data_IF_214009067739
#
_entry.id   IF_214009067739
#
_cell.length_a   1.000
_cell.length_b   1.000
_cell.length_c   1.000
_cell.angle_alpha   90.00
_cell.angle_beta   90.00
_cell.angle_gamma   90.00
#
_symmetry.space_group_name_H-M   'P 1'
#
loop_
_entity.id
_entity.type
_entity.pdbx_description
1 polymer ?
#
# COMPACT_ATOMS: atom_id res chain seq x y z
N UNK A 1 -30.22 -24.79 5.21
CA UNK A 1 -30.55 -23.42 5.35
C UNK A 1 -29.94 -22.49 6.04
N UNK A 2 -28.97 -21.71 6.00
CA UNK A 2 -27.82 -21.87 6.88
C UNK A 2 -27.89 -20.21 6.62
N UNK A 3 -29.14 -19.51 7.61
CA UNK A 3 -28.52 -18.42 8.45
C UNK A 3 -27.20 -17.65 8.87
N UNK A 4 -26.49 -16.91 8.21
CA UNK A 4 -25.72 -16.51 9.04
C UNK A 4 -25.65 -15.03 9.55
N UNK A 5 -26.15 -15.37 10.70
CA UNK A 5 -26.80 -14.00 11.29
C UNK A 5 -24.99 -12.81 11.24
N UNK A 6 -25.23 -11.61 10.88
CA UNK A 6 -24.71 -10.76 11.29
C UNK A 6 -24.43 -10.08 12.43
N UNK A 7 -23.15 -10.30 12.85
CA UNK A 7 -23.31 -9.58 14.34
C UNK A 7 -23.51 -8.48 14.73
N UNK A 8 -25.15 -8.16 14.65
CA UNK A 8 -25.26 -6.38 15.02
C UNK A 8 -25.02 -5.71 16.56
N UNK A 9 -24.15 -6.25 17.31
CA UNK A 9 -23.56 -6.07 18.81
C UNK A 9 -22.44 -5.13 18.59
N UNK A 10 -22.05 -4.87 17.56
CA UNK A 10 -21.22 -3.72 17.26
C UNK A 10 -21.48 -2.29 18.02
N UNK A 11 -21.48 -1.29 18.72
CA UNK A 11 -21.86 -0.16 19.28
C UNK A 11 -21.86 0.87 18.36
N UNK A 12 -23.39 1.27 18.22
CA UNK A 12 -23.62 2.46 17.06
C UNK A 12 -22.78 3.67 17.74
N UNK A 13 -21.44 3.73 17.35
CA UNK A 13 -21.07 4.74 17.75
C UNK A 13 -21.56 6.13 16.98
N UNK A 14 -21.87 7.31 17.95
CA UNK A 14 -22.52 8.31 16.93
C UNK A 14 -21.85 9.14 16.54
N UNK A 15 -22.02 9.67 15.37
CA UNK A 15 -21.49 10.70 14.28
C UNK A 15 -20.52 11.71 15.07
N UNK A 16 -20.95 11.77 16.35
CA UNK A 16 -20.74 12.86 17.15
C UNK A 16 -19.97 12.98 18.45
N UNK A 17 -19.35 11.63 18.15
CA UNK A 17 -18.61 10.40 19.21
C UNK A 17 -17.37 10.19 18.23
N UNK A 18 -17.06 10.64 17.41
CA UNK A 18 -15.79 10.38 16.61
C UNK A 18 -14.48 11.26 16.54
N UNK A 19 -13.24 11.03 17.74
CA UNK A 19 -12.45 12.04 17.98
C UNK A 19 -11.56 11.45 16.36
N UNK A 20 -11.70 12.74 15.62
CA UNK A 20 -11.19 12.65 14.74
C UNK A 20 -9.80 13.23 14.73
N UNK A 21 -9.35 13.97 16.00
CA UNK A 21 -8.55 15.20 16.16
C UNK A 21 -7.09 14.20 16.73
N UNK A 22 -7.04 13.14 16.51
CA UNK A 22 -6.07 12.48 16.83
C UNK A 22 -5.58 12.39 15.37
N UNK A 23 -5.94 12.38 14.68
CA UNK A 23 -6.18 11.87 12.94
C UNK A 23 -5.06 12.97 12.63
N UNK A 24 -5.71 14.45 13.19
CA UNK A 24 -4.96 15.50 12.72
C UNK A 24 -4.20 16.26 13.75
N UNK A 25 -3.97 15.62 14.31
CA UNK A 25 -2.34 15.95 15.54
C UNK A 25 -1.10 16.02 14.76
N UNK A 26 -0.29 17.23 15.26
CA UNK A 26 1.21 17.52 14.19
C UNK A 26 2.13 15.70 13.76
N UNK A 27 2.45 16.15 13.07
CA UNK A 27 3.39 15.39 12.22
C UNK A 27 4.09 14.83 13.21
N UNK A 28 4.46 14.98 14.39
CA UNK A 28 5.37 14.63 15.45
C UNK A 28 4.75 13.08 16.28
N UNK A 29 3.44 13.18 16.21
CA UNK A 29 2.65 11.97 16.81
C UNK A 29 2.60 10.92 15.83
N UNK A 30 2.85 10.35 14.49
CA UNK A 30 3.72 9.25 14.33
C UNK A 30 4.82 8.48 15.33
N UNK A 31 3.63 8.11 16.49
CA UNK A 31 4.85 7.46 17.88
C UNK A 31 4.84 6.04 16.75
N UNK A 32 6.05 5.68 16.44
CA UNK A 32 6.66 4.64 16.67
C UNK A 32 5.66 3.32 16.18
N UNK A 33 6.13 3.09 14.87
CA UNK A 33 5.59 1.56 14.41
C UNK A 33 6.73 0.62 15.39
N UNK A 34 6.58 0.70 16.64
CA UNK A 34 7.34 -0.33 17.54
C UNK A 34 6.53 -0.38 18.73
N UNK A 35 5.81 -1.51 18.62
CA UNK A 35 5.22 -2.30 19.66
C UNK A 35 4.35 -1.91 20.83
N UNK A 36 3.32 -0.79 20.30
CA UNK A 36 2.63 0.17 21.50
C UNK A 36 1.52 -0.40 21.79
N UNK A 37 1.40 -1.25 23.09
CA UNK A 37 0.01 -1.37 23.52
C UNK A 37 -1.04 -0.84 23.85
N UNK A 38 -1.23 0.28 22.73
CA UNK A 38 -2.35 1.27 22.66
C UNK A 38 -3.40 0.07 22.28
N UNK A 39 -4.98 0.27 22.15
CA UNK A 39 -5.87 -0.43 22.01
C UNK A 39 -6.00 -0.80 20.26
N UNK A 40 -5.94 0.61 19.72
CA UNK A 40 -6.09 0.75 18.17
C UNK A 40 -4.38 0.29 17.49
N UNK A 41 -3.60 0.28 18.32
CA UNK A 41 -2.60 -0.29 17.44
C UNK A 41 -2.10 -1.70 16.52
N UNK A 42 -2.08 -1.52 15.09
CA UNK A 42 -1.88 -2.64 14.82
C UNK A 42 -0.76 -3.43 14.71
N UNK A 43 -0.24 -4.09 15.41
CA UNK A 43 1.36 -4.78 15.71
C UNK A 43 2.05 -5.61 13.91
N UNK A 44 3.35 -4.84 13.94
CA UNK A 44 3.89 -5.50 12.81
C UNK A 44 4.16 -7.29 13.07
N UNK A 45 3.40 -7.82 12.19
CA UNK A 45 3.67 -9.14 11.84
C UNK A 45 5.30 -9.43 11.95
N UNK A 46 5.22 -10.84 12.33
CA UNK A 46 6.89 -11.24 13.12
C UNK A 46 7.89 -11.20 11.69
N UNK A 47 9.11 -11.95 11.93
CA UNK A 47 10.03 -11.55 10.71
C UNK A 47 9.67 -12.55 9.46
N UNK A 48 9.26 -14.02 10.14
CA UNK A 48 8.81 -14.97 9.95
C UNK A 48 7.51 -15.31 9.27
N UNK A 49 6.43 -13.86 9.21
CA UNK A 49 4.82 -14.32 8.91
C UNK A 49 4.75 -14.81 7.34
N UNK A 50 3.86 -15.76 7.10
CA UNK A 50 3.41 -15.63 6.08
C UNK A 50 3.02 -14.99 5.30
N UNK A 51 3.15 -14.23 3.94
CA UNK A 51 2.79 -13.11 3.21
C UNK A 51 0.80 -12.51 3.62
N UNK A 52 0.42 -14.05 3.92
CA UNK A 52 -1.27 -13.81 4.33
C UNK A 52 -1.32 -12.90 5.45
N UNK A 53 -0.65 -13.53 6.13
CA UNK A 53 -0.45 -12.83 7.54
C UNK A 53 -0.02 -11.06 7.64
N UNK A 54 0.75 -10.43 6.74
CA UNK A 54 1.33 -9.30 6.64
C UNK A 54 -0.15 -8.39 5.96
N UNK A 55 -0.52 -9.29 4.75
CA UNK A 55 -2.09 -8.52 4.22
C UNK A 55 -2.86 -8.70 5.21
N UNK A 56 -3.19 -9.64 6.44
CA UNK A 56 -4.56 -9.53 7.29
C UNK A 56 -3.81 -8.27 7.94
N UNK A 57 -2.65 -7.78 8.15
CA UNK A 57 -2.01 -7.11 9.09
C UNK A 57 -2.06 -5.40 8.81
N UNK A 58 -2.14 -5.46 7.45
CA UNK A 58 -1.93 -4.41 6.41
C UNK A 58 -3.28 -4.08 6.02
N UNK A 59 -4.12 -5.00 6.26
CA UNK A 59 -5.45 -4.40 5.45
C UNK A 59 -6.01 -4.20 6.86
N UNK A 60 -6.34 -4.60 7.79
CA UNK A 60 -6.28 -3.75 9.55
C UNK A 60 -5.82 -2.55 9.65
N UNK A 61 -4.65 -2.53 9.14
CA UNK A 61 -3.99 -1.20 9.28
C UNK A 61 -4.66 -0.03 8.43
N UNK A 62 -5.43 -0.28 7.43
CA UNK A 62 -5.94 0.20 6.16
C UNK A 62 -7.36 0.16 7.03
N UNK A 63 -8.19 -0.43 7.29
CA UNK A 63 -9.44 -0.43 8.04
C UNK A 63 -9.38 0.97 9.23
N UNK A 64 -8.35 0.62 10.11
CA UNK A 64 -7.97 1.60 10.88
C UNK A 64 -7.63 3.02 10.81
N UNK A 65 -7.46 3.17 9.21
CA UNK A 65 -6.94 4.56 8.82
C UNK A 65 -5.23 4.85 9.46
N UNK A 66 -4.55 3.89 9.60
CA UNK A 66 -3.39 3.79 10.83
C UNK A 66 -2.51 4.99 9.98
N UNK A 67 -1.93 6.03 10.01
CA UNK A 67 -0.92 7.61 9.45
C UNK A 67 -0.06 6.95 9.81
N UNK A 68 0.47 5.84 9.55
CA UNK A 68 2.06 5.85 9.50
C UNK A 68 2.59 4.30 8.41
N UNK A 69 3.75 4.36 7.73
CA UNK A 69 4.17 3.73 6.48
C UNK A 69 4.21 2.20 7.13
N UNK A 70 3.11 2.15 7.80
CA UNK A 70 2.63 -0.03 7.74
C UNK A 70 3.06 -0.44 6.98
N UNK A 71 2.47 -0.75 5.87
CA UNK A 71 2.82 -1.58 4.57
C UNK A 71 3.88 -1.48 3.52
N UNK A 72 4.37 -0.25 3.69
CA UNK A 72 5.74 0.33 2.59
C UNK A 72 6.89 -0.58 4.30
N UNK A 73 6.43 -0.65 4.95
CA UNK A 73 7.32 -1.00 6.35
C UNK A 73 7.55 -2.67 6.00
N UNK A 74 6.05 -3.27 6.35
CA UNK A 74 5.69 -4.46 6.26
C UNK A 74 6.32 -5.39 5.20
N UNK A 75 5.22 -4.92 3.96
CA UNK A 75 5.35 -5.97 2.94
C UNK A 75 5.61 -5.61 2.11
N UNK A 76 6.50 -4.00 1.57
CA UNK A 76 7.50 -3.76 0.99
C UNK A 76 8.99 -3.65 1.09
N UNK A 77 9.33 -2.82 2.29
CA UNK A 77 10.29 -2.71 2.46
C UNK A 77 11.48 -3.80 3.41
N UNK A 78 11.00 -3.87 4.37
CA UNK A 78 11.18 -5.32 4.88
C UNK A 78 11.82 -6.80 3.91
N UNK A 79 10.79 -7.24 3.14
CA UNK A 79 11.13 -8.47 2.49
C UNK A 79 11.99 -8.48 1.58
N UNK A 80 12.42 -6.82 0.86
CA UNK A 80 13.02 -6.92 -0.20
C UNK A 80 14.43 -6.15 0.64
N UNK A 81 14.91 -6.11 1.36
CA UNK A 81 15.91 -5.99 1.87
C UNK A 81 16.47 -7.49 2.37
N UNK A 82 15.40 -8.10 2.86
CA UNK A 82 16.14 -10.05 3.29
C UNK A 82 15.89 -10.40 1.97
N UNK A 83 15.50 -10.34 1.10
CA UNK A 83 15.81 -10.86 0.11
C UNK A 83 17.31 -10.68 -0.93
N UNK A 84 17.59 -9.14 -0.91
CA UNK A 84 18.51 -8.75 -1.19
C UNK A 84 19.98 -8.74 -0.63
N UNK A 85 19.51 -9.68 1.12
CA UNK A 85 20.92 -9.91 1.62
C UNK A 85 21.23 -8.50 2.40
N UNK A 86 20.15 -7.22 2.43
CA UNK A 86 20.51 -6.20 3.24
C UNK A 86 20.11 -6.59 4.89
N UNK A 87 21.21 -5.79 5.86
CA UNK A 87 20.57 -5.80 7.44
C UNK A 87 19.04 -4.77 6.86
N UNK A 88 17.99 -5.32 8.36
CA UNK A 88 17.04 -4.18 8.01
C UNK A 88 17.08 -3.84 9.09
N UNK A 89 16.73 -2.21 9.18
CA UNK A 89 17.29 -1.51 10.04
C UNK A 89 15.65 -1.12 10.76
N UNK A 90 16.09 -0.88 12.27
CA UNK A 90 15.25 -0.52 13.15
C UNK A 90 14.11 0.37 12.63
N UNK A 91 13.00 0.55 13.38
CA UNK A 91 11.70 1.84 13.31
C UNK A 91 11.15 1.56 11.23
N UNK A 92 10.80 2.92 10.82
CA UNK A 92 9.91 2.89 9.71
C UNK A 92 10.47 2.78 8.98
N UNK A 93 10.02 2.13 7.83
CA UNK A 93 11.04 2.33 6.42
C UNK A 93 10.15 2.79 4.83
N UNK A 94 10.62 2.74 4.14
CA UNK A 94 9.70 3.65 3.08
C UNK A 94 10.92 3.14 1.88
N UNK A 95 9.93 3.09 0.73
CA UNK A 95 10.93 2.39 -0.60
C UNK A 95 10.56 3.63 -1.92
N UNK A 96 11.18 3.59 -2.64
CA UNK A 96 11.49 4.32 -4.28
C UNK A 96 11.64 3.36 -5.05
N UNK A 97 10.79 3.16 -6.31
CA UNK A 97 11.09 2.57 -7.30
C UNK A 97 11.64 3.07 -8.56
N UNK A 98 12.39 3.13 -8.65
CA UNK A 98 12.97 4.76 -9.36
C UNK A 98 13.98 4.18 -10.73
N UNK A 99 13.76 3.16 -12.09
CA UNK A 99 14.62 3.45 -12.51
C UNK A 99 14.92 4.42 -13.40
N UNK A 100 14.19 5.33 -13.25
CA UNK A 100 15.15 6.40 -13.73
C UNK A 100 15.85 7.19 -13.21
N UNK A 101 16.44 7.00 -11.85
CA UNK A 101 17.41 7.46 -11.78
C UNK A 101 19.18 7.74 -12.51
N UNK A 102 19.51 8.77 -12.55
CA UNK A 102 20.58 8.83 -13.70
C UNK A 102 21.87 8.09 -12.32
N UNK A 103 22.08 6.98 -12.84
CA UNK A 103 23.55 6.44 -11.65
C UNK A 103 24.49 6.45 -12.80
N UNK A 104 25.99 6.48 -12.39
CA UNK A 104 26.97 6.62 -12.84
C UNK A 104 28.20 6.48 -11.78
N UNK A 105 29.14 5.59 -12.42
CA UNK A 105 30.33 5.63 -11.73
C UNK A 105 31.25 6.96 -11.97
N UNK A 106 31.58 7.07 -10.16
CA UNK A 106 32.43 8.34 -9.71
C UNK A 106 33.94 8.34 -10.03
N UNK A 107 34.34 7.31 -10.81
CA UNK A 107 35.76 7.37 -11.55
C UNK A 107 35.52 6.00 -12.56
N UNK A 108 35.34 6.82 -13.98
CA UNK A 108 35.13 5.13 -14.77
C UNK A 108 36.21 5.03 -15.61
N UNK A 109 37.78 5.29 -14.31
CA UNK A 109 38.97 4.41 -15.63
C UNK A 109 39.59 3.22 -14.76
N UNK A 110 38.71 2.74 -13.56
CA UNK A 110 39.48 1.57 -12.49
C UNK A 110 38.50 0.65 -11.98
N UNK A 111 37.63 0.41 -12.57
CA UNK A 111 36.84 -0.54 -11.31
C UNK A 111 36.53 -1.54 -12.38
N UNK A 112 37.45 -2.66 -12.52
CA UNK A 112 37.26 -3.87 -13.06
C UNK A 112 35.53 -4.40 -12.13
N UNK A 113 34.46 -4.46 -13.39
CA UNK A 113 33.01 -4.82 -12.50
C UNK A 113 33.00 -6.75 -12.28
N UNK A 114 33.30 -6.78 -10.90
CA UNK A 114 32.57 -8.10 -10.38
C UNK A 114 31.73 -8.04 -10.19
N UNK A 115 31.18 -9.38 -10.28
CA UNK A 115 29.26 -9.90 -9.93
C UNK A 115 28.88 -9.27 -8.78
N UNK A 116 29.62 -8.61 -7.70
CA UNK A 116 29.33 -8.24 -6.95
C UNK A 116 28.51 -6.46 -6.33
N UNK A 117 28.47 -5.44 -7.38
CA UNK A 117 28.77 -4.37 -7.81
C UNK A 117 30.26 -4.09 -8.01
N UNK A 118 30.60 -3.17 -7.97
CA UNK A 118 32.01 -2.08 -8.31
C UNK A 118 33.21 -2.77 -7.45
N UNK A 119 34.14 -4.20 -7.81
CA UNK A 119 35.01 -4.40 -7.18
C UNK A 119 36.37 -3.35 -7.46
N UNK A 120 35.70 -2.77 -5.98
CA UNK A 120 37.28 -1.57 -5.67
C UNK A 120 36.93 -1.24 -4.61
N UNK A 121 37.93 -0.72 -3.30
CA UNK A 121 37.56 -0.24 -2.35
C UNK A 121 37.38 1.05 -2.42
N UNK A 122 37.45 1.85 -3.60
CA UNK A 122 37.23 3.16 -3.87
C UNK A 122 36.06 3.47 -5.19
N UNK A 123 35.29 2.47 -5.27
CA UNK A 123 34.02 2.56 -5.95
C UNK A 123 33.13 3.11 -5.51
N UNK A 124 32.28 4.46 -6.42
CA UNK A 124 31.46 5.24 -5.68
C UNK A 124 30.72 4.97 -6.88
N UNK A 125 29.31 5.13 -6.51
CA UNK A 125 28.15 5.37 -7.50
C UNK A 125 27.50 7.12 -7.35
N UNK A 126 27.80 7.86 -8.13
CA UNK A 126 27.23 9.10 -8.06
C UNK A 126 25.51 8.71 -8.58
N UNK A 127 24.46 9.21 -8.15
CA UNK A 127 23.14 9.53 -8.00
C UNK A 127 22.72 10.16 -7.88
N UNK A 128 22.20 10.74 -9.29
CA UNK A 128 21.17 12.26 -9.87
C UNK A 128 19.53 11.77 -9.92
N UNK A 129 18.91 12.89 -9.73
CA UNK A 129 17.62 12.71 -9.98
C UNK A 129 16.59 12.90 -8.65
N UNK A 130 15.12 12.65 -9.12
CA UNK A 130 14.31 12.85 -8.37
C UNK A 130 13.86 11.73 -7.73
N UNK A 131 13.41 11.36 -6.41
CA UNK A 131 12.65 10.55 -5.78
C UNK A 131 11.36 10.87 -5.53
N UNK A 132 10.01 10.51 -6.67
CA UNK A 132 8.85 11.30 -6.52
C UNK A 132 8.24 10.59 -5.83
N UNK A 133 7.20 11.35 -5.21
CA UNK A 133 6.02 10.69 -4.06
C UNK A 133 6.66 9.83 -3.05
N UNK A 134 7.44 9.93 -2.42
CA UNK A 134 8.28 8.91 -1.59
C UNK A 134 7.51 8.69 -0.45
N UNK A 135 6.40 7.88 -0.43
CA UNK A 135 5.44 7.88 0.63
C UNK A 135 6.64 7.92 2.08
N UNK A 136 6.28 8.60 3.34
CA UNK A 136 6.55 9.03 4.33
C UNK A 136 8.23 9.00 4.52
N UNK A 137 8.08 9.47 3.40
CA UNK A 137 10.05 10.00 3.29
C UNK A 137 10.52 10.59 4.66
N UNK A 138 9.82 11.34 4.86
CA UNK A 138 10.16 12.54 6.29
C UNK A 138 10.22 11.95 7.52
N UNK A 139 9.58 10.77 7.78
CA UNK A 139 8.95 10.10 9.00
C UNK A 139 10.07 8.50 8.95
N UNK A 140 10.52 8.34 7.84
CA UNK A 140 11.03 6.99 7.46
C UNK A 140 12.93 6.92 8.13
N UNK A 141 13.43 6.04 8.61
CA UNK A 141 14.74 5.71 9.00
C UNK A 141 15.56 5.81 7.85
N UNK A 142 14.76 4.91 7.27
CA UNK A 142 15.19 4.83 5.53
C UNK A 142 14.55 4.44 4.36
N UNK A 143 14.84 4.86 3.62
CA UNK A 143 14.06 4.44 1.91
C UNK A 143 15.33 3.66 1.04
N UNK A 144 14.05 2.33 0.55
CA UNK A 144 14.79 1.33 -0.03
C UNK A 144 14.93 1.75 -1.73
N UNK A 145 15.72 2.11 -1.86
CA UNK A 145 16.18 2.36 -3.24
C UNK A 145 15.74 1.25 -4.40
N UNK A 146 15.25 1.47 -5.32
CA UNK A 146 15.14 0.56 -6.19
C UNK A 146 15.70 1.17 -7.50
N UNK A 147 17.01 0.95 -8.45
CA UNK A 147 16.69 1.80 -9.85
C UNK A 147 17.79 0.96 -10.72
N UNK A 148 18.03 1.19 -11.35
CA UNK A 148 18.82 0.54 -12.74
C UNK A 148 20.26 1.58 -12.73
N UNK A 149 21.75 1.02 -12.96
CA UNK A 149 22.99 1.31 -12.90
C UNK A 149 23.01 0.61 -14.09
N UNK A 150 24.22 0.98 -14.38
CA UNK A 150 25.21 0.74 -15.59
C UNK A 150 25.03 -0.83 -15.88
N UNK A 151 25.85 -1.52 -14.65
CA UNK A 151 25.24 -2.72 -13.90
C UNK A 151 24.27 -3.80 -14.13
N UNK A 152 22.83 -3.13 -14.48
CA UNK A 152 21.71 -3.57 -14.20
C UNK A 152 20.98 -3.22 -13.23
N UNK A 153 20.23 -3.76 -12.46
CA UNK A 153 19.24 -3.39 -11.30
C UNK A 153 20.31 -3.47 -10.08
N UNK A 154 19.77 -2.50 -9.07
CA UNK A 154 20.36 -2.26 -7.68
C UNK A 154 19.34 -2.02 -6.63
N UNK A 155 20.05 -2.10 -5.75
CA UNK A 155 19.22 -2.20 -4.32
C UNK A 155 20.66 -1.39 -3.63
N UNK A 156 19.69 -0.08 -2.76
CA UNK A 156 20.52 0.66 -1.96
C UNK A 156 19.61 1.17 -0.95
N UNK A 157 20.14 1.50 0.41
CA UNK A 157 19.44 1.93 1.51
C UNK A 157 19.57 3.48 1.52
N UNK A 158 19.13 4.51 1.59
CA UNK A 158 19.20 6.41 1.66
C UNK A 158 18.45 6.63 2.82
N UNK A 159 19.02 7.46 3.75
CA UNK A 159 19.14 8.12 4.77
C UNK A 159 18.30 8.75 4.10
N UNK A 160 16.73 9.86 4.34
CA UNK A 160 15.99 10.57 4.51
C UNK A 160 17.02 12.48 4.16
N UNK A 161 17.37 11.88 5.16
CA UNK A 161 18.79 13.33 5.34
C UNK A 161 19.53 13.69 4.34
N UNK A 162 20.08 12.60 3.48
CA UNK A 162 21.34 12.30 2.64
C UNK A 162 20.55 13.20 1.24
N UNK A 163 19.37 14.00 1.17
CA UNK A 163 18.75 14.41 0.09
C UNK A 163 17.80 15.99 0.65
N UNK A 164 18.13 16.39 -0.24
CA UNK A 164 17.15 17.61 -0.18
C UNK A 164 15.69 17.50 -0.24
N UNK A 165 14.76 17.23 0.36
CA UNK A 165 13.48 16.95 0.78
C UNK A 165 12.68 18.63 0.61
N UNK A 166 11.59 17.77 -0.61
CA UNK A 166 10.33 18.68 -0.73
C UNK A 166 9.33 18.07 -0.18
N UNK A 167 8.58 19.05 0.72
CA UNK A 167 7.23 18.15 1.19
C UNK A 167 6.39 18.15 0.44
N UNK A 168 5.67 16.96 0.43
CA UNK A 168 4.43 16.81 -0.40
C UNK A 168 2.87 15.74 0.70
N UNK A 169 2.14 15.47 -0.22
CA UNK A 169 0.87 14.98 0.10
C UNK A 169 -0.03 14.37 -0.91
N UNK A 170 -1.02 13.59 -0.20
CA UNK A 170 -1.63 12.93 -1.07
C UNK A 170 -3.25 13.53 -0.53
N UNK A 171 -4.37 12.90 -0.73
CA UNK A 171 -5.59 12.91 -1.30
C UNK A 171 -6.28 13.30 0.63
N UNK A 172 -5.89 12.19 1.12
CA UNK A 172 -5.97 12.04 2.63
C UNK A 172 -4.44 12.48 3.45
N UNK A 173 -4.16 13.42 3.17
CA UNK A 173 -2.64 14.13 3.68
C UNK A 173 -1.36 13.21 4.37
N UNK A 174 -1.47 12.21 3.68
CA UNK A 174 -0.48 11.25 3.87
C UNK A 174 0.85 11.89 3.71
N UNK A 175 1.71 12.25 3.79
CA UNK A 175 3.45 12.55 3.46
C UNK A 175 3.69 11.51 1.89
N UNK A 176 3.75 12.18 0.95
CA UNK A 176 4.26 12.01 -0.55
C UNK A 176 5.96 13.07 -0.74
N UNK A 177 6.45 13.01 0.23
CA UNK A 177 8.03 13.93 -0.29
C UNK A 177 8.26 13.31 -1.50
N UNK A 178 9.10 14.77 -2.16
CA UNK A 178 9.83 13.94 -3.67
C UNK A 178 11.33 14.32 -2.98
N UNK A 179 12.24 13.20 -2.80
CA UNK A 179 13.69 13.45 -2.70
C UNK A 179 14.61 13.88 -3.87
N UNK A 180 15.19 15.00 -3.64
CA UNK A 180 16.43 15.36 -4.65
C UNK A 180 17.89 14.83 -4.40
N UNK A 181 17.84 14.28 -5.13
CA UNK A 181 19.30 13.53 -5.37
C UNK A 181 20.45 14.69 -6.18
N UNK A 182 21.19 15.15 -5.43
CA UNK A 182 22.69 15.98 -6.56
C UNK A 182 23.77 15.34 -6.22
N UNK A 183 23.81 14.38 -6.94
CA UNK A 183 25.60 13.75 -7.32
C UNK A 183 25.56 13.15 -5.98
N UNK A 184 24.61 12.75 -5.50
CA UNK A 184 25.07 11.39 -4.13
C UNK A 184 26.12 10.79 -4.13
N UNK A 185 26.89 10.54 -3.63
CA UNK A 185 27.73 9.62 -3.77
C UNK A 185 27.70 8.54 -2.61
N UNK A 186 27.64 7.48 -3.70
CA UNK A 186 27.20 6.12 -2.63
C UNK A 186 28.02 5.13 -2.34
N UNK A 187 29.23 4.51 -1.67
CA UNK A 187 29.73 3.37 -1.66
C UNK A 187 29.40 2.06 -2.46
N UNK A 188 30.26 1.66 -3.23
CA UNK A 188 29.52 0.52 -3.74
C UNK A 188 29.26 -0.77 -2.96
N UNK A 189 30.13 -0.25 -1.81
CA UNK A 189 29.71 -1.51 -0.33
C UNK A 189 28.31 -1.56 -0.06
N UNK A 190 27.59 -0.20 -0.41
CA UNK A 190 25.95 0.14 0.22
C UNK A 190 25.26 -0.33 -0.98
N UNK A 191 25.64 -0.77 -2.07
CA UNK A 191 25.12 -1.34 -3.51
C UNK A 191 24.90 -2.48 -3.53
N UNK A 192 23.82 -3.23 -3.26
CA UNK A 192 23.61 -4.89 -4.18
C UNK A 192 23.24 -4.69 -5.26
N UNK A 193 23.83 -5.18 -6.44
CA UNK A 193 23.45 -5.92 -7.44
C UNK A 193 21.89 -7.18 -7.37
N UNK A 194 20.88 -6.86 -8.02
CA UNK A 194 19.48 -7.03 -8.03
C UNK A 194 19.72 -8.12 -8.87
N UNK A 195 18.44 -9.34 -9.05
CA UNK A 195 17.98 -9.75 -10.85
C UNK A 195 16.99 -9.22 -11.04
N UNK A 196 16.61 -9.10 -12.11
CA UNK A 196 15.45 -8.20 -12.44
C UNK A 196 14.24 -8.85 -11.84
N UNK A 197 13.89 -9.91 -11.63
CA UNK A 197 12.93 -10.60 -11.16
C UNK A 197 12.34 -9.95 -10.08
N UNK A 198 13.35 -9.07 -8.86
CA UNK A 198 13.56 -8.56 -7.33
C UNK A 198 13.11 -7.27 -7.78
N UNK A 199 13.29 -6.73 -9.18
CA UNK A 199 12.93 -5.31 -9.32
C UNK A 199 11.14 -5.43 -9.41
N UNK A 200 10.57 -6.44 -10.38
CA UNK A 200 9.69 -6.65 -10.80
C UNK A 200 8.99 -6.98 -9.46
N UNK A 201 8.93 -7.87 -8.56
CA UNK A 201 9.02 -8.03 -7.20
C UNK A 201 7.94 -6.81 -6.33
N UNK A 202 9.20 -5.92 -6.40
CA UNK A 202 9.29 -4.84 -5.68
C UNK A 202 7.98 -4.07 -6.33
N UNK A 203 7.54 -3.69 -7.71
CA UNK A 203 6.39 -3.51 -7.94
C UNK A 203 5.46 -4.07 -7.95
N UNK A 204 5.16 -5.48 -7.71
CA UNK A 204 3.93 -6.25 -7.53
C UNK A 204 3.96 -5.82 -5.76
N UNK A 205 4.67 -6.20 -5.16
CA UNK A 205 4.65 -5.76 -3.36
C UNK A 205 4.00 -4.30 -2.91
N UNK A 206 4.35 -3.55 -3.76
CA UNK A 206 3.87 -1.83 -3.44
C UNK A 206 2.43 -1.96 -4.26
N UNK A 207 1.95 -2.38 -4.92
CA UNK A 207 0.92 -2.49 -5.65
C UNK A 207 0.19 -3.34 -5.01
N UNK A 208 0.29 -4.23 -4.72
CA UNK A 208 -0.48 -5.20 -3.28
C UNK A 208 -0.52 -4.89 -2.25
N UNK A 209 0.35 -3.61 -1.62
CA UNK A 209 0.03 -2.96 -0.61
C UNK A 209 -0.84 -2.22 -0.55
N UNK A 210 -1.15 -1.56 -1.62
CA UNK A 210 -2.44 0.18 -2.16
C UNK A 210 -3.93 -1.32 -1.89
N UNK A 211 -3.52 -2.33 -2.71
CA UNK A 211 -4.81 -3.01 -2.64
C UNK A 211 -5.46 -3.74 -1.18
N UNK A 212 -4.30 -3.89 -0.58
CA UNK A 212 -4.75 -4.62 0.76
C UNK A 212 -5.49 -2.90 1.77
N UNK A 213 -4.86 -2.44 1.85
CA UNK A 213 -4.81 -1.04 2.34
C UNK A 213 -6.25 -0.76 2.05
N UNK A 214 -6.53 -0.39 0.75
CA UNK A 214 -7.81 -0.18 0.15
C UNK A 214 -9.33 -1.30 0.50
N UNK A 215 -8.60 -2.81 0.67
CA UNK A 215 -9.50 -3.75 1.14
C UNK A 215 -9.86 -3.25 2.61
N UNK A 216 -8.81 -2.60 3.46
CA UNK A 216 -9.50 -2.64 4.89
C UNK A 216 -10.05 -0.84 5.14
N UNK A 217 -9.75 -0.20 3.84
CA UNK A 217 -10.85 1.05 4.12
C UNK A 217 -11.90 0.60 3.35
N UNK A 218 -12.16 -0.55 2.37
CA UNK A 218 -13.22 -0.65 1.98
C UNK A 218 -14.29 -1.26 2.88
N UNK A 219 -13.86 -2.09 3.84
CA UNK A 219 -14.55 -2.74 5.24
C UNK A 219 -14.95 -1.68 6.31
N UNK A 220 -13.80 -0.65 6.53
CA UNK A 220 -14.35 0.73 7.35
C UNK A 220 -15.81 1.43 6.53
N UNK A 221 -15.67 1.90 5.19
CA UNK A 221 -16.85 2.16 4.85
C UNK A 221 -17.97 1.50 4.93
N UNK A 222 -18.12 0.02 4.62
CA UNK A 222 -18.78 -0.47 4.95
C UNK A 222 -19.36 -0.58 6.11
N UNK A 223 -18.67 -0.63 7.49
CA UNK A 223 -19.12 -0.73 8.76
C UNK A 223 -20.06 0.39 9.15
N UNK A 224 -18.89 1.77 8.75
CA UNK A 224 -19.65 3.39 8.84
C UNK A 224 -21.41 3.08 8.33
N UNK A 225 -21.41 3.11 6.97
CA UNK A 225 -22.76 2.89 6.11
C UNK A 225 -23.55 2.18 6.60
N UNK A 226 -23.56 0.79 7.51
CA UNK A 226 -24.25 -0.37 7.91
C UNK A 226 -24.55 0.68 8.89
N UNK A 227 -23.69 1.16 10.23
CA UNK A 227 -24.11 1.58 11.34
C UNK A 227 -24.75 2.94 11.12
N UNK A 228 -24.74 3.61 9.84
CA UNK A 228 -25.50 5.32 10.03
C UNK A 228 -26.61 4.92 9.38
N UNK A 229 -27.10 4.14 8.56
CA UNK A 229 -28.42 3.76 7.96
C UNK A 229 -29.28 2.77 8.76
N UNK A 230 -28.59 2.25 9.77
CA UNK A 230 -29.64 1.47 11.00
C UNK A 230 -30.15 2.30 12.02
N UNK A 231 -28.50 3.71 12.54
CA UNK A 231 -29.57 5.14 12.90
C UNK A 231 -30.35 5.77 12.50
N UNK A 232 -29.67 5.83 11.17
CA UNK A 232 -30.50 6.91 10.61
C UNK A 232 -32.21 7.01 10.45
N UNK A 233 -33.29 7.59 10.97
CA UNK A 233 -34.54 7.58 11.06
C UNK A 233 -35.04 8.23 10.08
N UNK A 234 -35.88 8.33 9.00
CA UNK A 234 -36.77 9.14 8.10
C UNK A 234 -37.76 8.46 7.43
N UNK A 235 -38.74 9.44 7.18
CA UNK A 235 -40.23 8.87 7.38
C UNK A 235 -40.54 7.74 7.76
N UNK A 236 -40.55 8.10 9.51
CA UNK A 236 -40.43 7.04 10.31
C UNK A 236 -40.02 6.07 10.58
N UNK A 237 -39.21 5.10 9.62
CA UNK A 237 -38.52 4.56 10.11
C UNK A 237 -36.70 4.48 9.33
N UNK A 238 -36.04 3.86 10.14
CA UNK A 238 -34.48 3.60 9.37
C UNK A 238 -33.84 3.15 8.62
N UNK A 239 -33.12 4.34 7.58
CA UNK A 239 -32.67 4.00 6.18
C UNK A 239 -32.90 2.99 5.93
N UNK A 240 -32.16 1.73 6.73
CA UNK A 240 -31.72 0.37 6.20
C UNK A 240 -33.45 -0.38 5.74
N UNK A 241 -34.39 0.26 6.03
CA UNK A 241 -35.52 -0.68 6.09
C UNK A 241 -36.11 -0.11 4.49
N UNK A 242 -35.59 0.37 3.81
CA UNK A 242 -35.80 1.20 2.32
C UNK A 242 -35.06 0.22 1.38
N UNK A 243 -35.99 -0.44 0.50
CA UNK A 243 -35.56 -1.66 -0.53
C UNK A 243 -34.21 -1.01 -1.64
N UNK A 244 -34.48 0.71 -1.98
CA UNK A 244 -33.50 0.80 -2.59
C UNK A 244 -31.76 1.01 -1.84
N UNK A 245 -32.25 1.38 -0.28
CA UNK A 245 -30.72 1.38 0.61
C UNK A 245 -30.36 0.16 0.46
N UNK A 246 -31.05 -0.87 0.93
CA UNK A 246 -31.02 -2.18 0.84
C UNK A 246 -29.54 -2.63 -0.21
N UNK A 247 -30.20 -2.24 -1.01
CA UNK A 247 -29.65 -2.88 -2.63
C UNK A 247 -28.64 -2.36 -2.60
N UNK A 248 -28.54 -1.19 -2.42
CA UNK A 248 -26.61 -0.22 -2.43
C UNK A 248 -26.18 -0.92 -1.42
N UNK A 249 -26.80 -1.20 -0.01
CA UNK A 249 -25.76 -1.82 0.81
C UNK A 249 -25.02 -2.91 0.44
N UNK A 250 -25.99 -4.10 -0.52
CA UNK A 250 -25.98 -5.10 -0.85
C UNK A 250 -24.47 -5.49 -1.92
N UNK A 251 -24.77 -3.98 -2.67
CA UNK A 251 -23.40 -3.65 -3.69
C UNK A 251 -22.66 -3.37 -2.63
N UNK A 252 -22.47 -2.22 -2.21
CA UNK A 252 -21.28 -2.38 -1.42
C UNK A 252 -20.39 -3.58 -0.44
N UNK A 253 -21.33 -4.28 -0.13
CA UNK A 253 -20.41 -5.31 0.67
C UNK A 253 -19.93 -6.49 0.04
N UNK A 254 -20.84 -6.25 -1.58
CA UNK A 254 -20.17 -6.89 -2.40
C UNK A 254 -18.76 -6.60 -3.25
N UNK A 255 -18.69 -5.28 -3.42
CA UNK A 255 -17.78 -4.98 -4.05
C UNK A 255 -16.52 -4.98 -2.59
N UNK A 256 -16.58 -4.66 -1.62
CA UNK A 256 -15.82 -4.94 -0.49
C UNK A 256 -15.22 -5.87 -0.46
N UNK A 257 -16.22 -7.42 -0.19
CA UNK A 257 -15.62 -8.77 -0.78
C UNK A 257 -14.75 -9.22 -1.66
N UNK A 258 -15.09 -8.68 -2.83
CA UNK A 258 -14.53 -9.06 -3.86
C UNK A 258 -13.21 -8.29 -3.98
N UNK A 259 -13.01 -7.23 -3.31
CA UNK A 259 -11.31 -6.36 -2.74
C UNK A 259 -11.29 -7.52 -2.41
N UNK A 260 -11.52 -7.53 -1.01
CA UNK A 260 -10.94 -8.63 -0.15
C UNK A 260 -10.44 -10.08 -0.35
N UNK A 261 -11.30 -10.60 -1.39
CA UNK A 261 -11.08 -12.36 -1.91
C UNK A 261 -9.86 -11.92 -2.50
N UNK A 262 -9.86 -10.70 -4.27
CA UNK A 262 -8.74 -10.55 -4.56
C UNK A 262 -7.30 -10.38 -4.29
N UNK A 263 -7.45 -9.79 -3.23
CA UNK A 263 -5.97 -9.46 -2.51
C UNK A 263 -5.54 -10.85 -1.63
N UNK A 264 -6.35 -11.66 -1.43
CA UNK A 264 -5.82 -12.89 -0.50
C UNK A 264 -5.32 -13.43 -1.27
N UNK A 265 -5.85 -13.70 -2.99
CA UNK A 265 -5.46 -14.71 -3.73
C UNK A 265 -4.50 -14.36 -4.22
N UNK A 266 -3.71 -13.41 -3.84
CA UNK A 266 -2.21 -12.91 -4.12
C UNK A 266 -1.41 -13.56 -3.34
N UNK A 267 -1.84 -13.58 -2.15
CA UNK A 267 -0.78 -14.39 -0.77
C UNK A 267 0.11 -15.22 -1.38
N UNK A 268 -0.39 -16.27 -1.93
CA UNK A 268 0.75 -17.58 -1.75
C UNK A 268 1.41 -17.42 -2.87
N UNK A 269 1.06 -16.86 -4.33
CA UNK A 269 1.55 -16.59 -5.53
C UNK A 269 2.84 -15.52 -5.45
N UNK A 270 3.29 -14.71 -4.50
CA UNK A 270 3.74 -14.16 -4.16
C UNK A 270 4.74 -14.58 -2.91
N UNK A 271 4.70 -15.40 -2.46
CA UNK A 271 5.37 -16.05 -1.37
C UNK A 271 6.56 -17.21 -2.25
N UNK A 272 5.87 -17.60 -3.00
CA UNK A 272 6.70 -18.56 -3.85
C UNK A 272 7.47 -18.05 -5.10
N UNK A 273 7.06 -16.61 -5.42
CA UNK A 273 7.46 -16.07 -6.71
C UNK A 273 7.38 -16.64 -8.21
N UNK A 274 6.01 -17.34 -7.81
CA UNK A 274 5.77 -17.87 -9.20
C UNK A 274 5.73 -17.00 -10.28
N UNK A 275 5.56 -17.50 -11.97
CA UNK A 275 4.94 -16.34 -12.36
C UNK A 275 3.13 -16.29 -12.25
N UNK A 276 2.65 -16.98 -11.42
CA UNK A 276 1.46 -16.20 -11.22
C UNK A 276 0.62 -15.15 -9.76
N UNK A 277 2.39 -14.56 -9.70
CA UNK A 277 2.39 -13.67 -8.96
C UNK A 277 2.02 -12.60 -9.86
N UNK A 278 2.75 -12.12 -10.71
CA UNK A 278 2.04 -11.13 -11.66
C UNK A 278 0.84 -10.55 -12.08
N UNK A 279 -0.03 -11.79 -12.44
CA UNK A 279 -1.23 -12.23 -12.48
C UNK A 279 -2.31 -11.89 -11.16
N UNK A 280 -2.10 -12.16 -10.44
CA UNK A 280 -3.01 -12.40 -9.15
C UNK A 280 -2.51 -10.54 -8.75
N UNK A 281 -1.90 -10.46 -8.76
CA UNK A 281 -2.01 -9.01 -8.19
C UNK A 281 -2.08 -7.73 -8.98
N UNK A 282 -1.81 -8.21 -10.41
CA UNK A 282 -2.54 -7.11 -11.42
C UNK A 282 -4.18 -7.26 -10.89
N UNK A 283 -4.87 -8.06 -10.64
CA UNK A 283 -5.52 -8.49 -10.56
C UNK A 283 -6.50 -7.99 -9.27
N UNK A 284 -6.05 -8.30 -8.18
CA UNK A 284 -5.68 -7.41 -6.76
C UNK A 284 -5.81 -5.96 -7.10
N UNK A 285 -4.71 -5.56 -7.40
CA UNK A 285 -4.36 -3.91 -7.53
C UNK A 285 -5.88 -3.15 -8.96
N UNK A 286 -6.13 -4.10 -9.79
CA UNK A 286 -7.16 -3.43 -10.82
C UNK A 286 -8.79 -3.66 -9.76
N UNK A 287 -9.02 -4.48 -9.56
CA UNK A 287 -10.43 -4.52 -8.81
C UNK A 287 -10.06 -3.64 -7.60
N UNK A 288 -9.10 -3.73 -6.85
CA UNK A 288 -9.22 -2.65 -5.52
C UNK A 288 -9.06 -1.20 -6.06
N UNK A 289 -8.65 -0.54 -7.24
CA UNK A 289 -8.77 0.27 -7.92
C UNK A 289 -10.21 0.63 -8.07
N UNK A 290 -10.96 -0.02 -9.27
CA UNK A 290 -11.95 -0.31 -9.63
C UNK A 290 -13.12 -0.10 -8.60
N UNK A 291 -12.70 -1.03 -8.09
CA UNK A 291 -14.20 -1.25 -6.53
C UNK A 291 -13.86 0.45 -5.34
N UNK A 292 -12.66 0.63 -5.18
CA UNK A 292 -12.67 2.10 -5.00
C UNK A 292 -13.72 3.31 -4.64
N UNK A 293 -13.61 3.37 -6.19
CA UNK A 293 -14.53 4.55 -6.69
C UNK A 293 -16.34 3.98 -6.48
N UNK A 294 -16.54 2.90 -6.60
CA UNK A 294 -18.07 2.40 -6.06
C UNK A 294 -18.21 2.58 -4.94
N UNK A 295 -17.80 1.89 -3.74
CA UNK A 295 -17.30 1.78 -2.64
C UNK A 295 -17.69 3.60 -2.24
N UNK A 296 -17.01 4.57 -2.75
CA UNK A 296 -16.78 6.03 -2.09
C UNK A 296 -18.67 5.95 -2.42
N UNK A 297 -18.41 6.10 -3.82
CA UNK A 297 -20.09 6.34 -4.51
C UNK A 297 -21.16 6.46 -3.66
N UNK A 298 -21.36 4.73 -3.26
CA UNK A 298 -22.62 4.38 -2.63
C UNK A 298 -22.21 4.68 -1.02
N UNK A 299 -21.16 4.57 -0.44
CA UNK A 299 -20.63 5.34 0.86
C UNK A 299 -21.69 6.51 0.78
N UNK A 300 -20.83 7.27 0.48
CA UNK A 300 -21.30 9.15 0.24
C UNK A 300 -23.08 8.94 0.02
N UNK A 301 -23.32 8.35 -1.30
CA UNK A 301 -24.93 8.22 -1.56
C UNK A 301 -25.82 7.78 -0.01
N UNK A 302 -25.54 6.99 0.39
CA UNK A 302 -25.95 6.54 1.86
C UNK A 302 -25.91 7.25 2.73
N UNK A 303 -24.66 8.27 3.12
CA UNK A 303 -24.75 8.93 3.79
C UNK A 303 -25.50 10.48 4.17
N UNK A 304 -25.48 11.31 3.15
CA UNK A 304 -25.91 12.22 2.16
C UNK A 304 -24.45 13.46 2.88
N UNK A 305 -25.10 14.23 3.24
CA UNK A 305 -24.68 15.59 3.54
C UNK A 305 -23.01 15.56 4.27
N UNK A 306 -23.95 14.56 5.64
CA UNK A 306 -22.69 14.06 6.73
C UNK A 306 -21.82 13.75 5.66
N UNK A 307 -21.49 12.65 5.48
CA UNK A 307 -20.33 12.26 4.59
C UNK A 307 -19.74 12.89 3.89
N UNK A 308 -19.83 13.73 3.48
CA UNK A 308 -18.50 14.66 2.76
C UNK A 308 -18.46 15.49 3.82
N UNK A 309 -18.35 15.61 5.27
CA UNK A 309 -17.89 17.25 6.29
C UNK A 309 -16.82 16.38 6.36
N UNK A 310 -15.49 16.84 7.10
CA UNK A 310 -14.29 16.52 7.85
C UNK A 310 -14.71 15.81 9.04
N UNK A 311 -16.05 16.10 9.88
CA UNK A 311 -16.47 15.79 10.66
C UNK A 311 -16.93 14.15 11.17
N UNK A 312 -17.42 13.65 9.34
CA UNK A 312 -17.19 12.31 9.37
C UNK A 312 -16.40 11.35 8.90
N UNK A 313 -16.00 10.39 10.20
CA UNK A 313 -15.03 9.04 9.72
C UNK A 313 -14.99 8.64 8.63
N UNK A 314 -15.86 8.49 7.48
CA UNK A 314 -16.30 8.40 6.66
C UNK A 314 -15.21 9.07 5.24
N UNK A 315 -14.90 10.35 5.75
CA UNK A 315 -13.85 11.40 5.09
C UNK A 315 -12.54 10.56 4.81
N UNK A 316 -12.33 10.14 6.11
CA UNK A 316 -10.59 9.51 6.18
C UNK A 316 -10.63 8.15 5.72
N UNK A 317 -11.65 7.54 5.41
CA UNK A 317 -11.57 6.15 5.14
C UNK A 317 -11.70 6.16 3.05
N UNK A 318 -12.59 7.42 2.67
CA UNK A 318 -12.84 7.18 1.64
C UNK A 318 -11.98 7.88 0.67
N UNK A 319 -11.60 9.20 1.27
CA UNK A 319 -9.67 9.61 0.73
C UNK A 319 -8.71 9.00 0.37
N UNK A 320 -8.94 7.46 1.46
CA UNK A 320 -7.46 6.95 1.00
C UNK A 320 -7.93 5.96 0.32
N UNK A 321 -8.95 5.47 0.02
CA UNK A 321 -9.63 5.01 -1.07
C UNK A 321 -8.87 5.68 -2.38
N UNK A 322 -9.50 6.74 -2.51
CA UNK A 322 -9.43 7.34 -3.93
C UNK A 322 -7.58 7.86 -3.64
N UNK A 323 -6.92 7.75 -2.51
CA UNK A 323 -5.10 8.42 -2.93
C UNK A 323 -4.66 6.85 -3.39
N UNK A 324 -5.49 5.87 -2.71
CA UNK A 324 -4.19 4.64 -2.40
C UNK A 324 -4.57 3.62 -4.38
N UNK A 325 -6.04 4.30 -4.97
CA UNK A 325 -5.75 3.44 -6.41
C UNK A 325 -5.22 3.96 -7.39
N UNK A 326 -4.64 5.23 -7.11
CA UNK A 326 -3.69 5.60 -8.45
C UNK A 326 -2.11 5.51 -7.69
N UNK A 327 -1.72 5.25 -6.90
CA UNK A 327 -0.35 4.16 -6.21
C UNK A 327 -0.12 3.55 -6.46
N UNK A 328 1.11 4.11 -6.79
CA UNK A 328 2.00 2.37 -7.11
C UNK A 328 1.10 2.24 -9.00
N UNK A 329 0.84 2.57 -9.85
CA UNK A 329 0.12 2.39 -10.83
C UNK A 329 -0.88 2.42 -10.50
N UNK A 330 -1.86 2.91 -11.68
CA UNK A 330 -3.46 3.33 -11.45
C UNK A 330 -3.99 2.32 -11.94
N UNK A 331 -5.51 1.66 -11.93
CA UNK A 331 -6.43 0.84 -12.52
C UNK A 331 -6.10 0.64 -14.16
N UNK A 332 -5.74 1.34 -15.16
CA UNK A 332 -5.70 1.15 -16.53
C UNK A 332 -4.74 0.40 -16.44
N UNK A 333 -3.29 0.89 -15.70
CA UNK A 333 -2.02 0.69 -16.08
C UNK A 333 -1.74 -0.91 -15.69
N UNK A 334 -2.34 -1.43 -14.41
CA UNK A 334 -2.58 -3.21 -13.99
C UNK A 334 -3.63 -3.67 -14.98
N UNK A 335 -4.75 -3.43 -16.09
CA UNK A 335 -5.50 -4.07 -16.18
C UNK A 335 -4.95 -3.93 -17.59
N UNK A 336 -3.80 -3.09 -18.15
CA UNK A 336 -2.97 -3.74 -19.27
C UNK A 336 -1.98 -4.56 -19.18
N UNK A 337 -1.14 -4.59 -18.13
CA UNK A 337 -0.36 -5.59 -17.34
C UNK A 337 -0.95 -7.24 -17.25
N UNK A 338 -2.29 -7.00 -16.70
CA UNK A 338 -3.26 -8.71 -16.49
C UNK A 338 -3.38 -8.85 -17.67
N UNK A 339 -4.09 -8.05 -19.08
CA UNK A 339 -4.45 -8.44 -19.89
C UNK A 339 -3.02 -9.05 -20.86
N UNK A 340 -1.62 -8.26 -20.50
CA UNK A 340 -0.51 -8.97 -21.80
C UNK A 340 -0.28 -10.29 -20.46
N UNK A 341 -0.11 -10.74 -19.82
CA UNK A 341 -0.44 -11.69 -18.95
C UNK A 341 -1.03 -12.96 -19.23
N UNK A 342 -2.02 -12.47 -19.85
CA UNK A 342 -2.71 -13.72 -20.55
C UNK A 342 -3.00 -13.81 -21.68
N UNK A 343 -3.57 -15.26 -22.53
CA UNK A 343 -4.10 -15.19 -24.02
C UNK A 343 -5.14 -15.70 -23.96
N UNK A 344 -6.33 -15.79 -24.92
CA UNK A 344 -7.01 -16.80 -24.85
C UNK A 344 -7.14 -18.25 -24.87
N UNK A 345 -6.00 -18.62 -24.93
CA UNK A 345 -5.50 -20.03 -24.41
C UNK A 345 -5.07 -19.83 -23.14
N UNK A 346 -4.50 -19.31 -22.05
CA UNK A 346 -3.85 -18.88 -20.43
C UNK A 346 -4.65 -18.61 -20.03
N UNK A 347 -6.43 -17.83 -20.09
CA UNK A 347 -7.08 -17.12 -19.41
C UNK A 347 -7.64 -18.26 -18.56
N UNK A 348 -8.29 -19.20 -19.25
CA UNK A 348 -9.39 -19.96 -18.40
C UNK A 348 -8.67 -21.10 -17.43
N UNK A 349 -7.36 -21.93 -17.80
CA UNK A 349 -6.51 -22.25 -17.12
C UNK A 349 -6.34 -21.08 -15.93
N UNK A 350 -5.81 -20.33 -15.98
CA UNK A 350 -5.03 -19.11 -15.13
C UNK A 350 -6.06 -18.85 -13.87
N UNK A 351 -7.93 -18.77 -14.41
CA UNK A 351 -8.69 -18.56 -13.55
C UNK A 351 -9.48 -19.64 -12.82
N UNK A 352 -9.08 -20.82 -12.99
CA UNK A 352 -9.86 -22.45 -12.58
C UNK A 352 -8.54 -23.16 -12.11
N UNK A 353 -6.87 -22.69 -11.93
CA UNK A 353 -5.85 -23.37 -11.51
C UNK A 353 -5.97 -23.05 -10.18
N UNK A 354 -6.25 -23.84 -9.19
CA UNK A 354 -6.05 -24.33 -7.67
C UNK A 354 -4.88 -23.42 -7.61
N UNK A 355 -4.67 -22.80 -6.46
CA UNK A 355 -3.64 -22.11 -5.97
C UNK A 355 -2.54 -23.13 -4.88
#
# INVERSE_FOLDING_TARGET
MNTHTIHTDTPAIPADDYDTTAFYAAPDTIATVTHTTAPDAVPLPSPSASTADVLAAVREAGRRAVPAPFAETALVARPLLRRAGFPVPDGPLSYAIAPELTIRYAHPAASAVGSAGCSGENDTLLVSGILRRVPWARTATAVIVLATAPSGPVLFTLAPDRAVLTPGGNLAGEPRDDLHLTALEIPASQVRRIPRHLLDEAGHRAALARAALIAGAAERCTELTVAHTAARTQFGRPLSRFQAVKQEQARLIEETALVGAAVQAAAAPLDTGSPAAAFAVAAAKTQASASAAEIARIAHQLHGAIGITQLSPLHLATTRLWSWRDEDGDENSWAVRLARSVTATTLWPALTATP
#
